data_IF_081427538622
#
_entry.id   IF_081427538622
#
_cell.length_a   1.000
_cell.length_b   1.000
_cell.length_c   1.000
_cell.angle_alpha   90.00
_cell.angle_beta   90.00
_cell.angle_gamma   90.00
#
_symmetry.space_group_name_H-M   'P 1'
#
loop_
_entity.id
_entity.type
_entity.pdbx_description
1 polymer ?
#
# COMPACT_ATOMS: atom_id res chain seq x y z
N UNK A 1 -28.28 -3.47 4.03
CA UNK A 1 -27.19 -4.06 4.89
C UNK A 1 -26.38 -3.07 5.56
N UNK A 2 -25.88 -4.19 6.68
CA UNK A 2 -24.93 -3.00 7.23
C UNK A 2 -23.30 -2.39 6.21
N UNK A 3 -23.14 -1.01 6.24
CA UNK A 3 -21.84 -1.16 5.71
C UNK A 3 -20.84 -1.22 6.71
N UNK A 4 -19.85 -1.92 5.88
CA UNK A 4 -18.30 -1.56 6.43
C UNK A 4 -17.49 -0.47 6.99
N UNK A 5 -17.69 -0.55 8.47
CA UNK A 5 -17.41 0.54 9.69
C UNK A 5 -16.34 -0.33 10.18
N UNK A 6 -14.92 0.23 10.53
CA UNK A 6 -13.49 0.00 10.78
C UNK A 6 -13.32 0.46 12.04
N UNK A 7 -14.16 0.86 12.75
CA UNK A 7 -14.54 1.42 14.36
C UNK A 7 -15.25 0.74 14.73
N UNK A 8 -15.96 -0.43 14.49
CA UNK A 8 -16.34 -1.29 14.26
C UNK A 8 -15.71 -3.15 14.66
N UNK A 9 -15.85 -2.75 16.42
CA UNK A 9 -14.69 -4.04 17.17
C UNK A 9 -15.07 -5.25 16.43
N UNK A 10 -16.79 -5.23 16.78
CA UNK A 10 -17.65 -6.90 16.74
C UNK A 10 -17.36 -7.11 14.74
N UNK A 11 -17.66 -6.16 14.49
CA UNK A 11 -17.13 -6.52 12.91
C UNK A 11 -15.83 -6.87 11.72
N UNK A 12 -14.78 -6.15 13.04
CA UNK A 12 -13.64 -7.02 12.76
C UNK A 12 -13.44 -7.98 13.46
N UNK A 13 -13.92 -8.17 14.41
CA UNK A 13 -13.56 -10.04 15.22
C UNK A 13 -14.53 -10.40 13.99
N UNK A 14 -15.70 -10.45 13.40
CA UNK A 14 -16.57 -11.38 12.87
C UNK A 14 -16.00 -11.52 11.39
N UNK A 15 -14.84 -10.86 11.11
CA UNK A 15 -13.56 -11.28 9.63
C UNK A 15 -12.80 -12.20 9.82
N UNK A 16 -12.37 -12.33 10.95
CA UNK A 16 -11.41 -13.34 11.25
C UNK A 16 -11.89 -14.51 12.04
N UNK A 17 -13.52 -14.82 12.14
CA UNK A 17 -14.24 -15.40 12.83
C UNK A 17 -14.37 -16.32 11.30
N UNK A 18 -15.10 -15.63 10.49
CA UNK A 18 -15.62 -16.16 9.21
C UNK A 18 -14.43 -16.45 8.33
N UNK A 19 -13.34 -15.79 7.95
CA UNK A 19 -12.49 -16.39 7.12
C UNK A 19 -11.79 -17.43 7.96
N UNK A 20 -11.95 -17.99 9.35
CA UNK A 20 -11.36 -19.24 9.54
C UNK A 20 -12.29 -19.71 9.55
N UNK A 21 -14.00 -19.87 9.38
CA UNK A 21 -15.03 -20.77 8.92
C UNK A 21 -14.51 -21.45 6.97
N UNK A 22 -14.50 -20.04 6.66
CA UNK A 22 -13.81 -20.05 5.00
C UNK A 22 -12.70 -21.01 4.93
N UNK A 23 -11.51 -20.74 5.84
CA UNK A 23 -10.25 -21.31 5.68
C UNK A 23 -10.60 -22.92 5.96
N UNK A 24 -11.34 -23.53 5.97
CA UNK A 24 -11.95 -24.70 6.99
C UNK A 24 -12.92 -25.57 6.10
N UNK A 25 -13.61 -24.60 5.20
CA UNK A 25 -14.45 -25.22 4.36
C UNK A 25 -16.05 -25.37 4.70
N UNK A 26 -16.70 -26.09 3.67
CA UNK A 26 -18.13 -26.52 4.36
C UNK A 26 -19.36 -25.83 4.08
N UNK A 27 -20.76 -26.09 4.42
CA UNK A 27 -21.39 -25.78 4.65
C UNK A 27 -21.80 -24.52 5.38
N UNK A 28 -21.18 -24.84 6.83
CA UNK A 28 -21.29 -23.75 8.04
C UNK A 28 -20.75 -22.15 7.59
N UNK A 29 -19.81 -22.32 6.46
CA UNK A 29 -19.13 -20.93 5.40
C UNK A 29 -20.11 -20.49 4.96
N UNK A 30 -20.90 -21.04 4.06
CA UNK A 30 -21.80 -20.62 3.45
C UNK A 30 -23.07 -19.98 4.25
N UNK A 31 -23.60 -20.37 5.29
CA UNK A 31 -24.21 -19.65 6.39
C UNK A 31 -23.82 -18.73 6.95
N UNK A 32 -22.59 -18.70 7.08
CA UNK A 32 -21.92 -17.88 8.15
C UNK A 32 -21.77 -16.07 6.96
N UNK A 33 -21.41 -16.47 5.85
CA UNK A 33 -21.56 -15.34 4.73
C UNK A 33 -22.81 -14.58 4.98
N UNK A 34 -23.70 -15.36 4.71
CA UNK A 34 -25.17 -14.47 4.80
C UNK A 34 -25.44 -13.87 5.31
N UNK A 35 -24.81 -14.24 6.87
CA UNK A 35 -25.49 -13.49 8.10
C UNK A 35 -24.61 -12.11 8.15
N UNK A 36 -23.48 -11.73 7.93
CA UNK A 36 -22.69 -11.05 8.08
C UNK A 36 -22.73 -9.39 6.75
N UNK A 37 -22.97 -9.72 5.80
CA UNK A 37 -23.01 -8.79 4.77
C UNK A 37 -21.75 -8.83 3.60
N UNK A 38 -22.04 -8.13 2.47
CA UNK A 38 -21.07 -8.49 1.70
C UNK A 38 -19.49 -7.79 2.05
N UNK A 39 -19.36 -7.27 2.47
CA UNK A 39 -18.35 -6.50 2.64
C UNK A 39 -17.78 -7.28 3.60
N UNK A 40 -18.09 -7.50 4.91
CA UNK A 40 -17.51 -7.96 5.79
C UNK A 40 -16.48 -9.59 4.99
N UNK A 41 -17.69 -10.18 4.42
CA UNK A 41 -17.47 -11.42 4.05
C UNK A 41 -16.66 -11.69 2.87
N UNK A 42 -16.12 -10.47 1.64
CA UNK A 42 -15.29 -10.23 1.03
C UNK A 42 -13.88 -10.02 1.78
N UNK A 43 -13.89 -9.17 2.56
CA UNK A 43 -12.65 -9.27 3.65
C UNK A 43 -12.49 -10.31 4.54
N UNK A 44 -13.15 -11.23 5.00
CA UNK A 44 -12.86 -12.10 5.01
C UNK A 44 -12.53 -13.68 4.39
N UNK A 45 -13.05 -13.56 2.97
CA UNK A 45 -12.56 -14.37 1.87
C UNK A 45 -11.06 -14.03 1.60
N UNK A 46 -10.71 -12.99 1.32
CA UNK A 46 -9.54 -12.92 1.09
C UNK A 46 -8.52 -12.97 2.48
N UNK A 47 -8.88 -12.99 3.93
CA UNK A 47 -7.83 -13.46 4.87
C UNK A 47 -7.94 -14.77 4.94
N UNK A 48 -9.07 -15.66 4.79
CA UNK A 48 -8.80 -16.93 4.32
C UNK A 48 -8.37 -17.19 3.30
N UNK A 49 -8.01 -16.78 1.74
CA UNK A 49 -7.48 -17.17 0.90
C UNK A 49 -6.12 -17.17 1.37
N UNK A 50 -5.77 -15.80 2.15
CA UNK A 50 -4.13 -15.62 2.92
C UNK A 50 -3.59 -16.52 3.84
N UNK A 51 -4.84 -17.49 4.64
CA UNK A 51 -4.90 -18.37 5.79
C UNK A 51 -3.91 -19.71 4.90
N UNK A 52 -5.01 -20.02 3.54
CA UNK A 52 -4.55 -21.54 3.09
C UNK A 52 -3.57 -20.89 2.15
N UNK A 53 -2.86 -19.99 1.68
CA UNK A 53 -1.62 -19.35 1.28
C UNK A 53 -0.24 -19.97 2.36
N UNK A 54 -0.41 -19.46 3.52
CA UNK A 54 0.68 -19.19 4.39
C UNK A 54 1.26 -20.60 4.66
N UNK A 55 0.31 -21.56 4.56
CA UNK A 55 0.22 -23.20 4.55
C UNK A 55 1.85 -23.28 3.36
N UNK A 56 1.98 -22.68 2.38
CA UNK A 56 3.07 -22.64 1.62
C UNK A 56 4.26 -21.94 1.83
N UNK A 57 4.40 -21.29 3.16
CA UNK A 57 5.18 -20.61 4.02
C UNK A 57 6.17 -21.98 4.52
N UNK A 58 6.82 -22.59 4.18
CA UNK A 58 7.71 -23.80 4.49
C UNK A 58 8.98 -23.08 4.90
N UNK A 59 9.46 -23.64 6.20
CA UNK A 59 10.12 -23.26 7.06
C UNK A 59 9.94 -22.21 7.79
N UNK A 60 10.94 -21.51 8.83
CA UNK A 60 11.36 -20.44 9.18
C UNK A 60 10.83 -19.01 8.64
N UNK A 61 9.70 -18.41 8.69
CA UNK A 61 9.59 -16.70 8.43
C UNK A 61 9.41 -16.01 9.09
N UNK A 62 10.25 -14.79 9.21
CA UNK A 62 9.93 -13.81 9.95
C UNK A 62 8.95 -12.76 9.16
N UNK A 63 8.15 -11.84 9.52
CA UNK A 63 7.24 -10.59 8.98
C UNK A 63 7.77 -9.52 9.67
N UNK A 64 8.12 -8.50 8.54
CA UNK A 64 8.71 -7.36 9.85
C UNK A 64 7.24 -6.27 8.86
N UNK A 65 6.41 -5.69 9.49
CA UNK A 65 5.12 -5.08 9.17
C UNK A 65 5.59 -3.34 9.48
N UNK A 66 5.54 -2.11 8.82
CA UNK A 66 6.08 -1.31 8.68
C UNK A 66 4.66 -0.24 8.08
N UNK A 67 4.59 0.53 8.84
CA UNK A 67 3.89 2.28 8.80
C UNK A 67 4.38 3.24 9.06
N UNK A 68 3.71 4.07 8.29
CA UNK A 68 4.09 5.78 9.09
C UNK A 68 2.71 6.09 9.48
N UNK A 69 3.22 6.78 10.33
CA UNK A 69 1.84 7.88 11.51
C UNK A 69 2.25 9.27 11.30
N UNK A 70 0.59 10.09 11.34
CA UNK A 70 0.78 11.53 11.70
C UNK A 70 -1.11 12.07 11.89
N UNK A 71 -0.98 12.36 12.82
CA UNK A 71 -2.12 12.61 13.55
C UNK A 71 -3.05 11.33 13.49
N UNK A 72 -2.60 10.13 14.04
CA UNK A 72 -3.69 8.68 14.07
C UNK A 72 -3.71 8.47 15.85
N UNK A 73 -3.71 9.60 16.39
CA UNK A 73 -4.27 9.95 17.89
C UNK A 73 -5.45 9.16 18.08
N UNK A 74 -6.49 9.65 17.27
CA UNK A 74 -7.57 9.53 17.70
C UNK A 74 -8.37 7.94 17.18
N UNK A 75 -7.13 7.71 16.39
CA UNK A 75 -7.38 5.91 15.26
C UNK A 75 -7.06 5.15 16.53
N UNK A 76 -6.38 5.37 17.40
CA UNK A 76 -5.99 4.66 18.28
C UNK A 76 -6.16 4.16 19.24
N UNK A 77 -7.21 4.37 19.45
CA UNK A 77 -8.56 4.25 20.63
C UNK A 77 -9.77 3.50 20.15
N UNK A 78 -10.08 3.06 21.01
CA UNK A 78 -11.39 2.45 20.75
C UNK A 78 -12.84 3.57 20.24
N UNK A 79 -13.59 3.05 19.69
CA UNK A 79 -14.93 3.90 19.33
C UNK A 79 -16.03 4.45 20.61
N UNK A 80 -15.68 3.97 21.47
CA UNK A 80 -16.36 4.37 22.99
C UNK A 80 -15.30 5.56 23.70
N UNK A 81 -14.22 5.79 22.86
CA UNK A 81 -13.34 6.74 23.23
C UNK A 81 -13.31 8.10 22.17
N UNK A 82 -13.07 7.80 20.84
CA UNK A 82 -13.36 8.48 20.15
C UNK A 82 -14.28 8.26 18.53
N UNK A 83 -15.37 9.11 18.31
CA UNK A 83 -16.20 8.71 16.75
C UNK A 83 -15.58 7.92 15.90
N UNK A 84 -14.44 8.48 15.82
CA UNK A 84 -13.56 7.74 14.41
C UNK A 84 -11.84 6.59 14.78
N UNK A 85 -12.46 6.45 16.48
CA UNK A 85 -11.44 5.41 17.11
C UNK A 85 -11.82 4.09 16.44
N UNK A 86 -10.71 3.10 15.53
CA UNK A 86 -10.58 1.92 15.19
C UNK A 86 -9.75 1.20 16.39
N UNK A 87 -9.25 1.41 17.11
CA UNK A 87 -8.54 0.52 18.42
C UNK A 87 -7.24 -0.12 17.41
N UNK A 88 -6.44 0.28 16.34
CA UNK A 88 -6.21 -0.13 15.27
C UNK A 88 -4.85 -0.94 15.66
N UNK A 89 -4.14 -0.71 16.71
CA UNK A 89 -2.48 -0.93 16.89
C UNK A 89 -3.25 -2.31 17.61
N UNK A 90 -3.95 -2.73 18.53
CA UNK A 90 -4.71 -4.16 18.83
C UNK A 90 -5.34 -4.53 17.78
N UNK A 91 -6.31 -4.16 16.57
CA UNK A 91 -6.69 -5.25 15.47
C UNK A 91 -5.34 -5.32 14.85
N UNK A 92 -4.82 -4.97 14.40
CA UNK A 92 -3.38 -5.20 13.43
C UNK A 92 -2.62 -6.27 14.18
N UNK A 93 -2.25 -6.15 15.83
CA UNK A 93 -1.59 -7.44 16.13
C UNK A 93 -2.29 -8.41 16.44
N UNK A 94 -3.84 -8.31 17.02
CA UNK A 94 -5.41 -9.46 16.14
C UNK A 94 -5.07 -10.10 15.16
N UNK A 95 -4.74 -9.15 14.09
CA UNK A 95 -5.00 -9.95 12.69
C UNK A 95 -3.32 -10.56 12.73
N UNK A 96 -2.14 -10.21 12.91
CA UNK A 96 -1.00 -10.84 12.88
C UNK A 96 -1.23 -11.89 13.58
N UNK A 97 -1.62 -11.81 14.80
CA UNK A 97 -1.65 -13.42 15.33
C UNK A 97 -2.45 -13.95 14.99
N UNK A 98 -3.68 -14.05 14.40
CA UNK A 98 -4.55 -14.86 13.53
C UNK A 98 -3.80 -15.55 12.63
N UNK A 99 -3.55 -14.48 11.59
CA UNK A 99 -2.29 -15.29 10.76
C UNK A 99 -1.24 -16.22 11.09
N UNK A 100 -0.56 -15.85 11.99
CA UNK A 100 0.52 -17.01 12.74
C UNK A 100 -0.15 -18.02 13.60
N UNK A 101 -0.96 -18.04 13.95
CA UNK A 101 -1.13 -18.70 15.30
C UNK A 101 -1.33 -19.88 14.57
N UNK A 102 -0.66 -21.64 15.07
CA UNK A 102 -0.54 -22.19 14.91
C UNK A 102 0.41 -23.08 13.62
N UNK A 103 1.35 -21.80 13.26
CA UNK A 103 2.12 -22.10 12.66
C UNK A 103 3.57 -21.52 13.53
N UNK A 104 4.69 -22.27 14.24
CA UNK A 104 5.24 -22.15 15.19
C UNK A 104 6.74 -21.44 14.81
N UNK A 105 6.80 -21.81 13.02
CA UNK A 105 7.88 -21.04 12.00
C UNK A 105 7.75 -19.88 11.41
N UNK A 106 6.51 -19.14 12.36
CA UNK A 106 6.20 -17.78 11.41
C UNK A 106 5.91 -17.30 12.79
N UNK A 107 6.72 -15.95 12.34
CA UNK A 107 6.82 -14.71 13.09
C UNK A 107 6.62 -13.58 12.85
N UNK A 108 6.29 -12.79 13.89
CA UNK A 108 6.25 -11.03 13.49
C UNK A 108 6.81 -9.73 13.84
N UNK A 109 7.19 -8.93 13.88
CA UNK A 109 7.07 -7.70 14.70
C UNK A 109 6.61 -6.36 13.49
N UNK A 110 6.09 -5.44 14.52
CA UNK A 110 5.85 -4.24 13.77
C UNK A 110 7.03 -2.83 13.73
N UNK A 111 7.17 -2.17 13.26
CA UNK A 111 8.21 -0.88 12.85
C UNK A 111 7.29 0.14 12.71
N UNK A 112 6.38 1.25 13.83
CA UNK A 112 6.12 2.28 12.83
C UNK A 112 7.01 3.55 13.24
N UNK A 113 6.26 4.36 12.36
CA UNK A 113 7.00 5.60 12.46
C UNK A 113 6.50 6.93 12.46
N UNK A 114 6.96 7.66 13.52
CA UNK A 114 5.54 9.30 13.02
C UNK A 114 6.38 10.18 12.70
N UNK A 115 5.30 10.50 11.89
CA UNK A 115 6.10 11.65 10.27
C UNK A 115 5.72 12.74 10.80
N UNK A 116 6.55 13.30 12.17
CA UNK A 116 6.36 14.28 12.82
C UNK A 116 4.52 14.89 12.89
N UNK A 117 4.36 14.15 13.93
CA UNK A 117 2.91 14.25 14.21
C UNK A 117 2.42 15.42 14.94
N UNK A 118 1.34 16.66 14.61
CA UNK A 118 1.07 17.47 15.10
C UNK A 118 0.51 17.46 16.93
N UNK A 119 -0.12 16.26 17.20
CA UNK A 119 -1.33 16.21 18.13
C UNK A 119 0.10 16.23 19.15
N UNK A 120 -0.81 15.97 20.46
CA UNK A 120 -0.35 16.27 22.01
C UNK A 120 -1.09 15.17 22.69
N UNK A 121 -0.88 14.23 23.48
CA UNK A 121 0.66 13.54 22.86
C UNK A 121 0.72 13.01 21.43
N UNK A 122 1.51 12.86 20.74
CA UNK A 122 2.09 12.44 19.01
C UNK A 122 1.50 11.06 19.24
N UNK A 123 1.30 10.93 17.79
CA UNK A 123 1.00 9.35 17.35
C UNK A 123 2.31 8.03 18.06
N UNK A 124 2.98 8.73 17.98
CA UNK A 124 4.42 7.90 18.48
C UNK A 124 4.46 7.65 20.29
N UNK A 125 3.86 8.66 20.86
CA UNK A 125 3.04 8.58 22.59
C UNK A 125 2.45 7.64 22.75
N UNK A 126 1.10 7.59 22.08
CA UNK A 126 -0.10 6.98 21.84
C UNK A 126 0.57 5.30 21.53
N UNK A 127 1.17 5.06 20.76
CA UNK A 127 1.42 4.15 20.36
C UNK A 127 2.57 3.49 21.43
N UNK A 128 3.33 4.00 21.67
CA UNK A 128 4.26 3.57 23.14
C UNK A 128 3.57 3.28 24.32
N UNK A 129 2.50 3.92 24.59
CA UNK A 129 1.96 3.52 26.06
C UNK A 129 0.93 2.33 25.53
N UNK A 130 0.27 2.58 24.11
CA UNK A 130 -0.64 1.36 24.40
C UNK A 130 0.23 -0.13 23.88
N UNK A 131 1.71 -0.06 23.45
CA UNK A 131 2.58 -1.18 23.21
C UNK A 131 3.09 -1.67 24.88
N UNK A 132 3.34 -0.31 25.71
CA UNK A 132 3.88 -0.59 26.88
C UNK A 132 2.28 -1.11 28.03
N UNK A 133 1.65 -0.85 27.79
CA UNK A 133 0.20 -1.45 28.69
C UNK A 133 -0.40 -2.62 28.14
N UNK A 134 0.07 -3.42 26.84
CA UNK A 134 0.06 -4.37 26.54
C UNK A 134 1.01 -5.59 26.47
N UNK A 135 2.19 -5.25 27.10
CA UNK A 135 3.39 -5.97 27.34
C UNK A 135 3.82 -6.16 25.79
N UNK A 136 3.98 -5.88 24.58
CA UNK A 136 4.79 -5.69 23.69
C UNK A 136 5.77 -5.54 24.05
N UNK A 137 7.17 -6.54 23.68
CA UNK A 137 8.14 -6.07 23.66
C UNK A 137 8.97 -5.40 22.50
N UNK A 138 10.21 -4.26 22.72
CA UNK A 138 10.64 -3.50 21.47
C UNK A 138 11.22 -3.91 20.46
N UNK A 139 11.66 -5.31 20.85
CA UNK A 139 12.66 -6.54 19.69
C UNK A 139 11.98 -7.66 20.14
N UNK A 140 11.94 -8.67 19.31
CA UNK A 140 12.01 -9.82 18.73
C UNK A 140 10.61 -10.25 18.59
N UNK A 141 10.67 -11.05 18.75
CA UNK A 141 8.92 -12.02 17.95
C UNK A 141 7.82 -11.51 19.09
N UNK A 142 6.89 -10.85 18.02
CA UNK A 142 5.34 -10.07 18.57
C UNK A 142 6.06 -8.94 19.15
N UNK A 143 7.13 -8.40 18.49
CA UNK A 143 7.20 -6.91 19.03
C UNK A 143 6.89 -5.89 18.44
N UNK A 144 6.89 -4.68 19.16
CA UNK A 144 6.46 -3.13 18.76
C UNK A 144 7.80 -1.95 18.37
N UNK A 145 7.96 -1.81 17.62
CA UNK A 145 9.15 -1.04 17.96
C UNK A 145 8.35 0.50 17.22
N UNK A 146 8.71 1.77 17.52
CA UNK A 146 7.64 2.71 17.20
C UNK A 146 9.47 4.22 17.28
N UNK A 147 9.25 4.51 16.00
CA UNK A 147 10.36 5.56 15.64
C UNK A 147 9.90 6.93 15.43
N UNK A 148 10.73 7.57 15.54
CA UNK A 148 10.06 9.08 15.31
C UNK A 148 11.29 9.62 14.37
N UNK A 149 10.42 10.34 13.30
CA UNK A 149 11.18 10.75 11.63
C UNK A 149 11.78 11.88 11.77
N UNK A 150 11.49 12.65 13.28
CA UNK A 150 12.43 13.99 13.30
C UNK A 150 13.74 13.85 14.81
N UNK A 151 13.86 12.34 14.76
CA UNK A 151 15.09 12.14 15.43
C UNK A 151 16.14 11.53 14.31
N UNK A 152 15.82 11.25 13.59
CA UNK A 152 16.29 10.65 12.31
C UNK A 152 17.15 11.45 11.64
N UNK A 153 16.18 12.40 11.24
CA UNK A 153 16.83 13.63 10.10
C UNK A 153 17.76 14.07 11.16
N UNK A 154 18.35 14.52 10.21
CA UNK A 154 20.33 15.22 11.18
C UNK A 154 20.74 14.25 12.00
N UNK A 155 20.30 13.03 12.51
CA UNK A 155 20.83 11.98 13.16
C UNK A 155 21.95 11.23 12.65
N UNK A 156 22.54 10.81 11.38
CA UNK A 156 23.55 9.85 10.93
C UNK A 156 23.13 8.51 10.91
N UNK A 157 21.71 8.61 10.61
CA UNK A 157 21.19 7.15 10.04
C UNK A 157 20.91 7.58 8.80
N UNK A 158 22.27 6.51 8.12
CA UNK A 158 22.14 6.31 6.99
C UNK A 158 21.27 5.07 6.20
N UNK A 159 20.01 6.15 5.59
CA UNK A 159 19.65 5.33 5.47
C UNK A 159 19.49 4.94 3.71
N UNK A 160 19.65 5.89 2.79
CA UNK A 160 19.34 6.35 1.67
C UNK A 160 19.98 7.89 1.42
N UNK A 161 19.82 8.29 0.08
CA UNK A 161 20.47 9.74 -0.11
C UNK A 161 19.00 10.44 -0.12
N UNK A 162 18.16 10.29 -0.23
CA UNK A 162 16.58 10.68 -0.04
C UNK A 162 17.11 11.48 0.95
N UNK A 163 17.26 10.68 2.51
CA UNK A 163 17.60 11.45 3.75
C UNK A 163 18.52 12.43 3.82
N UNK A 164 19.52 12.49 2.72
CA UNK A 164 20.35 13.47 2.96
C UNK A 164 19.86 14.79 2.59
N UNK A 165 18.33 14.60 2.13
CA UNK A 165 17.78 15.86 1.25
C UNK A 165 16.41 15.98 2.38
N UNK A 166 15.89 15.33 3.24
CA UNK A 166 15.54 15.87 4.10
C UNK A 166 15.55 16.38 5.49
N UNK A 167 15.13 17.33 5.55
CA UNK A 167 15.79 18.35 6.51
C UNK A 167 14.68 18.46 7.64
N UNK A 168 13.38 18.23 7.28
CA UNK A 168 11.77 18.31 8.20
C UNK A 168 10.85 17.46 7.89
N UNK A 169 10.24 17.17 9.45
CA UNK A 169 9.44 16.17 8.90
C UNK A 169 8.06 16.87 7.42
N UNK A 170 8.01 18.27 7.41
CA UNK A 170 6.96 18.36 6.66
C UNK A 170 7.30 18.15 5.07
N UNK A 171 8.65 17.60 5.05
CA UNK A 171 8.74 17.01 3.21
C UNK A 171 8.60 15.87 3.30
N UNK A 172 8.77 15.15 4.43
CA UNK A 172 8.43 13.81 3.99
C UNK A 172 6.97 13.32 3.40
N UNK A 173 5.96 13.57 3.99
CA UNK A 173 5.25 13.43 2.87
C UNK A 173 4.56 11.86 2.62
N UNK A 174 5.01 10.64 4.40
CA UNK A 174 4.81 9.87 4.26
C UNK A 174 5.73 8.86 4.08
N UNK A 175 6.55 9.63 2.93
CA UNK A 175 7.65 8.79 2.07
C UNK A 175 8.98 7.96 2.91
N UNK A 176 9.03 9.54 3.63
CA UNK A 176 10.49 9.60 4.53
C UNK A 176 10.65 8.56 5.48
N UNK A 177 9.28 8.49 6.43
CA UNK A 177 9.13 7.86 7.32
C UNK A 177 9.12 6.16 7.23
N UNK A 178 8.25 5.93 5.84
CA UNK A 178 8.31 4.43 5.73
C UNK A 178 9.59 3.95 5.15
N UNK A 179 10.27 4.89 4.67
CA UNK A 179 11.83 4.61 4.14
C UNK A 179 12.78 4.17 5.28
N UNK A 180 12.30 5.40 6.60
CA UNK A 180 13.08 4.77 7.85
C UNK A 180 13.12 3.58 8.53
N UNK A 181 11.35 3.29 8.40
CA UNK A 181 10.99 2.00 8.78
C UNK A 181 11.18 0.56 8.36
N UNK A 182 11.49 0.72 6.84
CA UNK A 182 11.65 -0.40 6.07
C UNK A 182 13.42 -0.45 5.90
N UNK A 183 13.64 0.96 6.42
CA UNK A 183 15.74 0.18 6.52
C UNK A 183 15.71 -0.06 8.28
N UNK A 184 15.26 0.00 9.07
CA UNK A 184 15.05 -0.58 10.46
C UNK A 184 14.56 -1.89 10.24
N UNK A 185 13.80 -2.46 9.45
CA UNK A 185 12.97 -3.92 9.55
C UNK A 185 14.21 -4.40 8.94
N UNK A 186 14.76 -4.00 7.70
CA UNK A 186 16.20 -4.86 7.25
C UNK A 186 17.02 -5.02 8.00
N UNK A 187 17.26 -3.94 8.79
CA UNK A 187 18.65 -4.20 9.47
C UNK A 187 18.18 -4.64 11.02
N UNK A 188 16.86 -4.83 11.06
CA UNK A 188 17.01 -5.43 12.47
C UNK A 188 17.03 -6.92 12.14
N UNK A 189 17.19 -7.61 10.66
CA UNK A 189 17.18 -9.02 10.11
C UNK A 189 16.20 -10.06 10.72
N UNK A 190 16.49 -10.86 10.47
CA UNK A 190 15.07 -12.22 10.72
C UNK A 190 15.39 -12.27 12.64
N UNK A 191 14.70 -12.07 13.00
CA UNK A 191 14.46 -12.63 14.53
C UNK A 191 14.45 -13.70 14.66
N UNK A 192 15.74 -14.85 14.39
CA UNK A 192 15.13 -15.91 14.44
C UNK A 192 16.74 -16.37 15.40
N UNK A 193 17.02 -17.56 16.58
CA UNK A 193 17.91 -17.93 17.22
C UNK A 193 19.27 -18.45 16.33
N UNK A 194 19.21 -18.20 15.13
CA UNK A 194 19.99 -19.05 13.93
C UNK A 194 20.49 -18.70 12.69
N UNK A 195 19.88 -17.47 12.71
CA UNK A 195 19.64 -16.06 11.11
C UNK A 195 19.28 -17.60 9.93
N UNK A 196 18.81 -18.63 10.30
CA UNK A 196 18.46 -19.58 9.47
C UNK A 196 16.62 -19.22 8.83
N UNK A 197 16.32 -18.73 7.97
CA UNK A 197 14.57 -18.21 7.65
C UNK A 197 14.81 -17.08 6.57
N UNK A 198 13.45 -16.88 6.06
CA UNK A 198 12.85 -15.54 4.98
C UNK A 198 12.62 -14.74 6.03
N UNK A 199 12.63 -13.53 5.54
CA UNK A 199 12.49 -12.04 6.18
C UNK A 199 12.08 -11.49 4.98
N UNK A 200 10.60 -11.13 5.30
CA UNK A 200 9.83 -10.66 4.52
C UNK A 200 9.33 -9.08 5.31
N UNK A 201 9.40 -7.84 4.47
CA UNK A 201 9.23 -6.40 5.24
C UNK A 201 7.58 -6.27 4.76
N UNK A 202 6.60 -6.05 4.92
CA UNK A 202 5.75 -5.55 4.79
C UNK A 202 5.48 -4.35 4.97
N UNK A 203 4.92 -3.33 3.88
CA UNK A 203 4.33 -2.28 4.01
C UNK A 203 3.02 -1.61 4.27
N UNK A 204 2.63 -1.21 5.19
CA UNK A 204 1.22 -1.12 4.94
C UNK A 204 1.01 0.59 5.27
N UNK A 205 -0.97 0.59 5.25
CA UNK A 205 -1.35 1.54 6.13
C UNK A 205 -1.54 1.48 7.56
N UNK A 206 -1.27 2.93 8.55
CA UNK A 206 -2.00 3.01 9.50
C UNK A 206 -2.65 2.29 10.07
N UNK A 207 -4.07 2.84 9.44
CA UNK A 207 -5.51 2.21 9.40
C UNK A 207 -5.81 1.06 9.32
N UNK A 208 -7.12 0.52 9.49
CA UNK A 208 -7.58 -0.86 8.88
C UNK A 208 -7.94 -0.94 7.74
N UNK A 209 -7.75 -0.17 6.29
CA UNK A 209 -8.21 0.02 5.59
C UNK A 209 -7.73 -1.16 5.18
N UNK A 210 -6.57 -1.78 5.01
CA UNK A 210 -5.57 -2.63 4.57
C UNK A 210 -5.75 -3.81 5.47
N UNK A 211 -6.46 -5.32 5.74
CA UNK A 211 -6.32 -5.94 7.13
C UNK A 211 -4.98 -6.99 6.81
N UNK A 212 -4.53 -7.31 7.92
CA UNK A 212 -2.95 -7.21 8.23
C UNK A 212 -3.46 -9.40 7.95
N UNK A 213 -4.43 -9.70 8.22
CA UNK A 213 -4.75 -11.25 7.82
C UNK A 213 -4.47 -12.07 6.62
N UNK A 214 -4.11 -10.77 5.19
CA UNK A 214 -4.28 -10.97 3.94
C UNK A 214 -2.88 -11.33 3.63
N UNK A 215 -2.00 -10.95 4.69
CA UNK A 215 -0.30 -10.75 4.61
C UNK A 215 0.19 -12.12 3.77
N UNK A 216 -0.24 -12.99 4.51
CA UNK A 216 0.07 -14.56 3.96
C UNK A 216 0.00 -14.80 2.44
N UNK A 217 -1.11 -13.85 1.79
CA UNK A 217 -1.39 -13.74 0.20
C UNK A 217 -0.39 -13.30 -0.92
N UNK A 218 0.80 -11.97 0.07
CA UNK A 218 1.40 -11.10 -0.35
C UNK A 218 2.91 -12.23 -0.31
N UNK A 219 2.83 -12.51 1.25
CA UNK A 219 4.14 -13.32 1.17
C UNK A 219 4.62 -14.77 1.01
N UNK A 220 3.52 -15.55 0.32
CA UNK A 220 3.52 -16.42 -0.20
C UNK A 220 4.69 -16.42 -1.37
N UNK A 221 3.49 -15.75 -2.17
CA UNK A 221 4.86 -15.52 -3.72
C UNK A 221 6.64 -15.22 -3.29
N UNK A 222 6.75 -14.06 -2.00
CA UNK A 222 8.12 -14.10 -2.01
C UNK A 222 8.95 -15.26 -1.27
N UNK A 223 8.37 -15.48 -0.44
CA UNK A 223 8.89 -16.88 -0.08
C UNK A 223 9.20 -17.89 -0.70
N UNK A 224 8.02 -18.06 -1.37
CA UNK A 224 8.07 -19.24 -2.30
C UNK A 224 8.72 -19.33 -3.62
N UNK A 225 9.08 -18.32 -4.21
CA UNK A 225 9.78 -17.59 -5.50
C UNK A 225 11.01 -17.14 -5.26
N UNK A 226 12.24 -18.22 -5.75
CA UNK A 226 13.69 -17.24 -5.37
C UNK A 226 13.86 -16.18 -6.66
N UNK A 227 13.03 -15.75 -7.03
CA UNK A 227 12.71 -14.70 -8.06
C UNK A 227 11.49 -13.69 -8.00
N UNK A 228 11.18 -13.76 -7.15
CA UNK A 228 9.67 -12.81 -6.42
C UNK A 228 10.51 -11.79 -5.06
N UNK A 229 11.06 -10.92 -5.71
CA UNK A 229 11.44 -9.59 -4.66
C UNK A 229 10.65 -9.03 -4.15
N UNK A 230 9.41 -8.88 -4.70
CA UNK A 230 8.20 -7.96 -4.29
C UNK A 230 6.59 -8.74 -4.55
N UNK A 231 6.21 -8.30 -3.76
CA UNK A 231 4.94 -8.32 -3.89
C UNK A 231 3.53 -7.78 -3.38
N UNK A 232 2.70 -7.10 -4.49
CA UNK A 232 2.47 -5.80 -4.19
C UNK A 232 0.36 -6.08 -4.53
N UNK A 233 -0.08 -5.72 -3.17
CA UNK A 233 -1.62 -5.55 -3.15
C UNK A 233 -1.93 -4.51 -4.32
N UNK A 234 -3.38 -5.72 -4.50
CA UNK A 234 -4.18 -4.72 -5.44
C UNK A 234 -5.02 -4.69 -5.48
N UNK A 235 -5.88 -3.43 -5.27
CA UNK A 235 -7.53 -3.06 -4.70
C UNK A 235 -8.16 -3.04 -6.20
N UNK A 236 -7.54 -3.06 -7.13
CA UNK A 236 -8.61 -3.11 -7.97
C UNK A 236 -7.64 -3.61 -9.71
N UNK A 237 -8.05 -3.99 -10.83
CA UNK A 237 -7.58 -4.04 -11.76
C UNK A 237 -6.80 -5.45 -12.11
N UNK A 238 -7.59 -6.29 -11.21
CA UNK A 238 -6.78 -7.76 -11.45
C UNK A 238 -8.03 -8.64 -11.25
N UNK A 239 -8.51 -9.65 -11.54
CA UNK A 239 -9.33 -10.54 -10.54
C UNK A 239 -9.26 -11.04 -8.90
N UNK A 240 -10.27 -10.89 -8.73
CA UNK A 240 -10.42 -11.10 -7.52
C UNK A 240 -9.48 -9.90 -6.30
N UNK A 241 -9.26 -9.13 -7.03
CA UNK A 241 -9.14 -7.54 -6.01
C UNK A 241 -10.64 -6.69 -5.74
N UNK A 242 -11.21 -6.43 -4.57
CA UNK A 242 -11.91 -5.88 -4.59
C UNK A 242 -11.85 -4.80 -3.60
N UNK A 243 -12.34 -3.73 -3.94
CA UNK A 243 -12.38 -2.11 -3.11
C UNK A 243 -13.57 -2.02 -2.04
N UNK A 244 -13.74 -2.24 -1.28
CA UNK A 244 -15.19 -2.06 -0.14
C UNK A 244 -15.45 -0.70 0.12
N UNK A 245 -16.74 0.28 -0.23
CA UNK A 245 -17.02 1.84 -0.24
C UNK A 245 -18.02 1.61 0.97
N UNK A 246 -18.33 2.76 0.86
CA UNK A 246 -19.64 2.89 1.44
C UNK A 246 -21.06 2.36 1.25
N UNK A 247 -21.35 2.52 -0.38
CA UNK A 247 -22.26 1.77 -1.17
C UNK A 247 -21.70 0.30 -1.27
N UNK A 248 -21.01 -0.18 -0.84
CA UNK A 248 -20.70 -1.71 -0.84
C UNK A 248 -19.10 -2.08 -1.90
N UNK A 249 -18.81 -3.59 -1.47
CA UNK A 249 -17.84 -4.00 -2.79
C UNK A 249 -17.87 -3.82 -3.93
N UNK A 250 -16.57 -3.39 -4.53
CA UNK A 250 -16.67 -2.99 -6.08
C UNK A 250 -14.99 -4.10 -6.55
N UNK A 251 -15.25 -4.41 -7.77
CA UNK A 251 -14.08 -4.77 -8.25
C UNK A 251 -13.21 -3.71 -9.45
N UNK A 252 -14.13 -2.61 -9.40
CA UNK A 252 -13.23 -1.73 -10.28
C UNK A 252 -13.15 -0.23 -9.57
N UNK A 253 -12.77 0.72 -9.75
CA UNK A 253 -12.73 1.77 -9.63
C UNK A 253 -13.89 2.77 -10.29
N UNK A 254 -15.05 3.23 -9.73
CA UNK A 254 -15.81 3.84 -9.75
C UNK A 254 -16.14 5.58 -10.35
N UNK A 255 -16.50 6.08 -10.87
CA UNK A 255 -16.33 7.44 -11.14
C UNK A 255 -17.13 8.41 -10.20
N UNK A 256 -18.14 7.58 -9.65
CA UNK A 256 -19.14 8.71 -8.43
C UNK A 256 -19.00 8.35 -7.23
N UNK A 257 -18.82 9.29 -6.67
CA UNK A 257 -19.37 9.88 -5.38
C UNK A 257 -18.14 9.02 -4.74
N UNK A 258 -17.01 8.48 -4.76
CA UNK A 258 -15.75 8.28 -4.11
C UNK A 258 -14.05 8.84 -4.77
N UNK A 259 -13.38 9.01 -3.96
CA UNK A 259 -11.93 9.04 -4.79
C UNK A 259 -10.95 7.78 -4.84
N UNK A 260 -10.27 7.78 -5.74
CA UNK A 260 -9.98 8.73 -6.66
C UNK A 260 -11.07 8.24 -7.87
N UNK A 261 -11.01 9.36 -8.57
CA UNK A 261 -11.77 9.27 -10.28
C UNK A 261 -11.27 8.09 -10.41
N UNK A 262 -12.14 7.47 -11.03
CA UNK A 262 -11.83 5.87 -12.40
C UNK A 262 -10.88 6.34 -13.48
N UNK A 263 -11.56 7.50 -13.62
CA UNK A 263 -10.25 8.56 -15.40
C UNK A 263 -8.73 8.76 -14.94
N UNK A 264 -9.08 9.41 -13.85
CA UNK A 264 -7.80 9.88 -13.26
C UNK A 264 -6.63 8.88 -12.99
N UNK A 265 -7.24 7.46 -12.27
CA UNK A 265 -6.30 6.04 -11.86
C UNK A 265 -5.88 5.60 -13.26
N UNK A 266 -6.80 5.37 -14.42
CA UNK A 266 -6.42 5.26 -15.59
C UNK A 266 -5.33 5.59 -16.20
N UNK A 267 -5.69 6.68 -15.87
CA UNK A 267 -4.79 7.89 -17.26
C UNK A 267 -3.28 7.81 -16.68
N UNK A 268 -3.02 8.23 -14.65
CA UNK A 268 -2.16 7.77 -14.17
C UNK A 268 -1.37 6.48 -15.02
N UNK A 269 -2.39 4.95 -14.89
CA UNK A 269 -1.37 4.18 -15.00
C UNK A 269 -0.99 4.09 -16.30
N UNK A 270 -1.64 4.51 -17.39
CA UNK A 270 -1.26 4.61 -19.25
C UNK A 270 -0.09 5.49 -18.97
N UNK A 271 -0.06 6.44 -17.99
CA UNK A 271 1.44 7.45 -18.49
C UNK A 271 2.57 6.63 -17.55
N UNK A 272 2.34 6.12 -16.72
CA UNK A 272 3.59 4.99 -16.06
C UNK A 272 3.51 3.89 -16.78
N UNK A 273 2.67 3.50 -17.13
CA UNK A 273 2.73 2.24 -18.27
C UNK A 273 3.55 2.30 -19.84
N UNK A 274 3.45 3.77 -20.24
CA UNK A 274 4.35 3.67 -21.48
C UNK A 274 5.43 3.90 -21.05
N UNK A 275 5.53 5.19 -19.95
CA UNK A 275 7.01 5.68 -19.44
C UNK A 275 7.77 4.80 -18.63
N UNK A 276 7.00 3.91 -18.05
CA UNK A 276 8.22 3.12 -16.91
C UNK A 276 7.63 1.74 -17.50
N UNK A 277 8.22 0.89 -18.64
CA UNK A 277 7.77 0.03 -19.03
C UNK A 277 7.59 -1.39 -18.02
N UNK A 278 8.84 -1.45 -17.29
CA UNK A 278 9.18 -2.49 -16.17
C UNK A 278 7.77 -2.29 -15.11
N UNK A 279 7.08 -1.59 -14.75
CA UNK A 279 5.58 -1.43 -13.90
C UNK A 279 4.17 -1.37 -14.97
N UNK A 280 4.51 -1.69 -16.11
CA UNK A 280 3.45 -1.70 -16.66
C UNK A 280 2.37 -3.26 -16.31
N UNK A 281 2.83 -3.84 -16.05
CA UNK A 281 1.90 -5.20 -15.54
C UNK A 281 0.97 -4.92 -13.72
N UNK A 282 1.57 -3.66 -13.40
CA UNK A 282 0.85 -3.40 -11.80
C UNK A 282 0.08 -2.33 -12.23
N UNK A 283 -1.14 -2.32 -12.14
CA UNK A 283 -2.44 -1.80 -12.67
C UNK A 283 -2.26 -0.42 -11.11
N UNK A 284 -2.09 -0.95 -9.41
CA UNK A 284 -2.19 -0.21 -8.37
C UNK A 284 -0.80 0.26 -7.70
N UNK A 285 -0.13 1.05 -8.40
CA UNK A 285 1.24 0.96 -7.75
C UNK A 285 1.30 1.87 -6.15
N UNK A 286 -0.09 2.90 -5.99
CA UNK A 286 -0.26 3.47 -4.54
C UNK A 286 -0.99 2.73 -3.11
N UNK A 287 -1.51 1.19 -3.88
CA UNK A 287 -2.05 0.54 -2.57
C UNK A 287 -0.37 0.46 -1.21
N UNK A 288 -0.86 1.10 -0.13
CA UNK A 288 -0.56 1.14 0.87
C UNK A 288 -0.39 -0.99 1.81
N UNK A 289 -0.63 -1.73 0.58
CA UNK A 289 0.54 -3.13 1.14
C UNK A 289 0.92 -3.89 0.27
N UNK A 290 2.20 -3.88 0.51
CA UNK A 290 2.84 -4.39 -0.25
C UNK A 290 4.14 -5.91 0.49
N UNK A 291 4.54 -6.68 0.33
CA UNK A 291 5.46 -7.21 0.70
C UNK A 291 7.19 -7.34 0.23
N UNK A 292 8.20 -7.40 0.50
CA UNK A 292 9.16 -7.38 -0.14
C UNK A 292 9.95 -8.40 0.96
N UNK A 293 11.37 -9.02 -0.29
CA UNK A 293 12.12 -9.79 0.58
C UNK A 293 13.06 -8.73 1.06
N UNK A 294 13.71 -9.30 2.60
CA UNK A 294 14.50 -8.20 2.83
C UNK A 294 15.48 -8.08 2.11
N UNK A 295 16.03 -9.27 2.04
CA UNK A 295 17.65 -9.71 0.96
C UNK A 295 17.45 -8.74 -0.28
N UNK A 296 16.54 -8.24 -1.22
CA UNK A 296 16.03 -7.82 -1.97
C UNK A 296 16.21 -6.06 -1.92
N UNK A 297 15.20 -6.11 -1.20
CA UNK A 297 15.01 -4.71 -0.33
C UNK A 297 16.20 -3.65 0.32
N UNK A 298 17.23 -4.35 0.94
CA UNK A 298 17.89 -3.87 1.56
C UNK A 298 18.93 -3.08 0.72
N UNK A 299 19.49 -3.43 -0.44
CA UNK A 299 20.62 -2.78 -1.37
C UNK A 299 19.73 -1.65 -2.54
N UNK A 300 18.19 -2.20 -2.39
CA UNK A 300 17.08 -0.67 -3.19
C UNK A 300 16.93 0.43 -1.93
N UNK A 301 16.62 0.21 -0.66
CA UNK A 301 16.82 1.12 0.38
C UNK A 301 18.02 2.64 0.24
N UNK A 302 18.98 1.95 -0.20
CA UNK A 302 20.42 2.64 0.18
C UNK A 302 20.56 3.68 -1.58
N UNK A 303 19.58 3.30 -2.20
CA UNK A 303 19.77 3.94 -3.15
C UNK A 303 18.77 5.35 -3.62
N UNK A 304 17.49 4.76 -2.87
CA UNK A 304 16.14 5.87 -2.66
C UNK A 304 16.98 7.38 -2.88
N UNK A 305 16.13 8.10 -3.81
CA UNK A 305 16.14 9.45 -3.41
C UNK A 305 14.90 10.48 -3.18
N UNK A 306 13.86 9.37 -3.74
CA UNK A 306 12.29 10.47 -3.17
C UNK A 306 12.02 9.58 -1.86
N UNK A 307 11.24 10.93 -1.03
CA UNK A 307 10.92 10.78 0.10
C UNK A 307 9.42 11.50 0.26
N UNK A 308 8.61 11.64 -0.77
CA UNK A 308 7.33 12.25 -1.62
C UNK A 308 6.39 11.37 -1.38
N UNK A 309 5.31 11.47 -2.62
CA UNK A 309 4.36 10.34 -2.68
C UNK A 309 4.61 9.54 -3.71
N UNK A 310 5.68 9.84 -4.60
CA UNK A 310 6.34 8.71 -5.29
C UNK A 310 7.22 8.16 -5.33
N UNK A 311 8.14 7.92 -3.74
CA UNK A 311 8.99 6.80 -3.36
C UNK A 311 8.26 5.18 -3.67
N UNK A 312 7.27 4.56 -3.65
CA UNK A 312 6.69 3.76 -3.49
C UNK A 312 6.97 3.16 -5.22
N UNK A 313 6.52 4.22 -6.25
CA UNK A 313 7.63 4.04 -7.31
C UNK A 313 8.75 4.00 -7.47
N UNK A 314 9.24 4.76 -7.24
CA UNK A 314 10.77 4.63 -7.01
C UNK A 314 11.37 3.41 -6.82
N UNK A 315 11.00 2.95 -5.40
CA UNK A 315 11.44 1.29 -4.88
C UNK A 315 11.13 0.45 -5.94
N UNK A 316 9.63 0.45 -6.25
CA UNK A 316 9.81 -1.00 -7.59
C UNK A 316 10.47 -0.68 -9.11
N UNK A 317 11.10 0.37 -9.35
CA UNK A 317 11.61 1.10 -10.46
C UNK A 317 12.98 0.15 -9.89
N UNK A 318 13.65 0.42 -8.87
CA UNK A 318 14.53 -0.45 -8.57
C UNK A 318 14.68 -1.54 -8.37
N UNK A 319 13.78 -2.20 -7.62
CA UNK A 319 13.51 -3.73 -7.46
C UNK A 319 13.27 -4.76 -8.97
N UNK A 320 12.76 -3.81 -9.95
CA UNK A 320 12.57 -4.07 -10.98
C UNK A 320 14.04 -4.00 -11.71
N UNK A 321 14.33 -3.44 -12.03
CA UNK A 321 15.87 -3.01 -12.35
C UNK A 321 16.94 -4.17 -11.81
N UNK A 322 17.07 -4.49 -10.72
CA UNK A 322 17.97 -5.57 -9.75
C UNK A 322 17.44 -6.36 -10.57
N UNK A 323 15.70 -7.05 -10.20
CA UNK A 323 15.58 -8.59 -10.26
C UNK A 323 14.42 -9.13 -11.31
N UNK A 324 14.67 -8.14 -12.04
CA UNK A 324 13.48 -7.84 -13.33
C UNK A 324 11.96 -8.03 -13.36
N UNK A 325 11.44 -7.36 -13.86
CA UNK A 325 10.22 -6.89 -13.80
C UNK A 325 8.99 -7.97 -13.60
N UNK A 326 9.30 -9.19 -13.60
CA UNK A 326 8.44 -10.83 -13.33
C UNK A 326 8.40 -10.46 -11.59
N UNK A 327 9.70 -10.36 -11.18
CA UNK A 327 10.29 -10.18 -9.70
C UNK A 327 9.05 -9.59 -8.69
N UNK A 328 8.00 -9.06 -9.45
CA UNK A 328 7.52 -7.52 -8.71
C UNK A 328 6.22 -8.82 -8.88
N UNK A 329 5.19 -9.40 -8.14
CA UNK A 329 3.90 -10.29 -8.29
C UNK A 329 3.21 -9.02 -7.66
N UNK A 330 1.92 -8.93 -7.88
CA UNK A 330 0.02 -8.72 -7.84
C UNK A 330 -0.45 -9.52 -7.11
N UNK A 331 -0.72 -9.49 -6.49
CA UNK A 331 -2.02 -9.99 -5.58
C UNK A 331 -2.91 -9.28 -5.32
N UNK A 332 -4.39 -9.91 -5.29
CA UNK A 332 -5.61 -9.33 -5.09
C UNK A 332 -6.05 -9.31 -3.50
N UNK A 333 -6.28 -8.32 -3.39
CA UNK A 333 -6.73 -7.70 -2.10
C UNK A 333 -7.73 -7.50 -1.38
N UNK A 334 -8.82 -7.31 -0.43
CA UNK A 334 -9.90 -6.55 -0.11
C UNK A 334 -9.55 -5.46 0.57
N UNK A 335 -9.67 -4.44 0.09
CA UNK A 335 -9.13 -3.00 0.80
C UNK A 335 -10.51 -2.20 1.00
N UNK A 336 -10.84 -1.89 1.78
CA UNK A 336 -11.81 -0.39 2.91
C UNK A 336 -10.89 0.43 2.79
N UNK A 337 -12.23 1.30 1.59
CA UNK A 337 -11.77 2.64 1.47
C UNK A 337 -12.31 3.55 2.91
N UNK A 338 -11.56 4.17 4.16
CA UNK A 338 -12.44 5.01 5.09
C UNK A 338 -12.02 6.64 4.69
N UNK A 339 -13.20 6.97 4.37
CA UNK A 339 -13.80 8.26 3.84
C UNK A 339 -13.44 9.35 5.04
N UNK A 340 -13.63 8.96 6.11
CA UNK A 340 -13.61 9.77 7.15
C UNK A 340 -12.48 10.80 7.58
N UNK A 341 -11.34 10.18 7.09
CA UNK A 341 -9.76 10.03 7.76
C UNK A 341 -9.04 10.60 6.18
N UNK A 342 -9.57 10.91 5.18
CA UNK A 342 -8.25 10.96 4.14
C UNK A 342 -8.25 12.24 3.70
N UNK A 343 -7.12 12.24 3.72
CA UNK A 343 -6.04 13.33 3.34
C UNK A 343 -6.25 13.70 2.09
N UNK A 344 -6.69 13.25 0.97
CA UNK A 344 -7.09 13.99 -0.32
C UNK A 344 -8.07 14.49 -0.48
N UNK A 345 -8.12 16.04 -0.10
CA UNK A 345 -9.54 17.00 -0.28
C UNK A 345 -10.09 17.48 -0.94
N UNK A 346 -10.37 16.27 -2.38
CA UNK A 346 -11.32 16.77 -3.67
C UNK A 346 -11.26 15.38 -4.80
N UNK A 347 -11.96 14.82 -4.94
CA UNK A 347 -12.56 14.07 -6.04
C UNK A 347 -12.43 14.37 -7.26
N UNK A 348 -12.27 16.23 -7.91
CA UNK A 348 -12.15 17.06 -8.97
C UNK A 348 -10.81 16.58 -9.37
N UNK A 349 -10.37 16.38 -10.68
CA UNK A 349 -9.05 16.83 -11.00
C UNK A 349 -8.47 18.17 -10.68
N UNK A 350 -7.20 18.27 -9.73
CA UNK A 350 -6.47 19.37 -9.65
C UNK A 350 -5.00 18.96 -9.11
N UNK A 351 -4.83 19.90 -8.77
CA UNK A 351 -3.11 20.49 -8.75
C UNK A 351 -1.99 19.22 -8.19
N UNK A 352 -2.92 18.54 -7.37
CA UNK A 352 -2.25 17.89 -6.59
C UNK A 352 -1.76 16.08 -7.52
N UNK A 353 -3.04 16.19 -8.36
CA UNK A 353 -3.26 14.90 -9.38
C UNK A 353 -2.20 14.98 -10.03
N UNK A 354 -2.21 16.11 -10.85
CA UNK A 354 -1.25 16.83 -11.88
C UNK A 354 0.26 16.83 -11.46
N UNK A 355 0.52 16.67 -10.37
CA UNK A 355 2.14 17.05 -9.64
C UNK A 355 2.33 15.61 -9.92
N UNK A 356 1.36 14.36 -9.53
CA UNK A 356 1.83 12.79 -9.47
C UNK A 356 2.19 12.63 -10.78
N UNK A 357 1.63 13.10 -11.70
CA UNK A 357 1.65 13.18 -13.25
C UNK A 357 3.08 13.07 -13.72
N UNK A 358 3.93 14.53 -13.25
CA UNK A 358 4.82 15.02 -13.35
C UNK A 358 5.85 14.60 -12.53
N UNK A 359 5.91 14.08 -11.57
CA UNK A 359 6.40 12.83 -10.41
C UNK A 359 7.07 11.93 -11.30
N UNK A 360 5.96 11.18 -12.13
CA UNK A 360 6.01 10.02 -12.98
C UNK A 360 6.70 10.36 -14.13
N UNK A 361 7.21 11.46 -14.57
CA UNK A 361 8.24 11.81 -15.94
C UNK A 361 9.38 12.51 -15.13
N UNK A 362 9.70 12.92 -13.78
CA UNK A 362 10.65 13.01 -13.33
C UNK A 362 11.68 11.44 -12.66
N UNK A 363 10.66 11.14 -12.43
CA UNK A 363 11.25 9.59 -12.60
C UNK A 363 11.89 9.02 -13.70
N UNK A 364 10.77 8.65 -14.78
CA UNK A 364 11.54 8.08 -16.19
C UNK A 364 12.70 9.25 -16.06
N UNK A 365 12.74 10.09 -16.22
CA UNK A 365 14.16 10.91 -16.45
C UNK A 365 15.23 10.80 -15.66
N UNK A 366 15.13 10.26 -14.33
CA UNK A 366 16.11 9.83 -13.89
C UNK A 366 16.48 8.81 -13.87
N UNK A 367 15.89 7.80 -13.95
CA UNK A 367 16.03 6.08 -13.77
C UNK A 367 15.61 5.02 -14.82
N UNK A 368 14.59 5.76 -15.91
CA UNK A 368 14.53 4.80 -17.56
C UNK A 368 15.28 5.62 -18.45
N UNK A 369 15.52 6.99 -18.46
CA UNK A 369 15.84 7.39 -19.60
C UNK A 369 16.94 7.54 -20.35
N UNK A 370 17.69 7.47 -19.07
CA UNK A 370 19.38 6.85 -19.07
C UNK A 370 19.88 5.64 -19.57
N UNK A 371 18.95 4.43 -19.60
CA UNK A 371 19.07 3.40 -20.19
C UNK A 371 18.24 3.27 -21.42
N UNK A 372 16.99 3.69 -20.73
CA UNK A 372 16.13 3.00 -22.06
C UNK A 372 15.37 4.62 -22.67
N UNK A 373 15.67 5.58 -23.75
CA UNK A 373 14.94 6.69 -24.04
C UNK A 373 13.76 6.72 -24.79
N UNK A 374 12.73 7.44 -24.48
CA UNK A 374 11.48 7.31 -25.09
C UNK A 374 11.59 7.48 -26.21
N UNK A 375 10.64 6.15 -27.39
CA UNK A 375 10.84 6.34 -28.57
C UNK A 375 9.24 6.93 -29.00
N UNK A 376 9.03 6.99 -30.13
CA UNK A 376 7.82 6.86 -30.70
C UNK A 376 6.62 7.31 -30.01
N UNK A 377 5.28 6.81 -29.30
CA UNK A 377 4.31 6.93 -28.94
C UNK A 377 4.78 7.64 -27.27
N UNK A 378 5.98 7.07 -26.68
CA UNK A 378 6.28 7.53 -25.43
C UNK A 378 6.81 8.60 -25.32
N UNK A 379 7.71 9.22 -26.82
CA UNK A 379 8.06 10.60 -26.63
C UNK A 379 6.96 11.36 -27.00
N UNK A 380 6.08 11.05 -27.86
CA UNK A 380 5.36 12.05 -28.18
C UNK A 380 4.08 12.39 -26.51
N UNK A 381 3.92 11.35 -25.93
CA UNK A 381 3.23 11.12 -24.27
C UNK A 381 4.13 11.95 -23.67
N UNK A 382 5.47 11.77 -23.34
CA UNK A 382 6.33 13.04 -22.55
C UNK A 382 6.60 14.02 -22.85
N UNK A 383 6.35 14.43 -24.28
CA UNK A 383 6.51 15.55 -24.77
C UNK A 383 5.10 16.73 -24.24
N UNK A 384 4.13 15.43 -24.29
CA UNK A 384 2.81 16.45 -24.02
C UNK A 384 2.75 16.72 -22.38
N UNK A 385 2.91 15.63 -21.61
CA UNK A 385 3.26 15.65 -20.21
C UNK A 385 3.77 16.68 -19.74
N UNK A 386 5.19 17.21 -20.32
CA UNK A 386 6.02 18.02 -19.64
C UNK A 386 5.42 19.50 -20.28
N UNK A 387 4.29 19.85 -20.67
CA UNK A 387 3.91 21.08 -21.22
C UNK A 387 2.62 21.15 -20.43
N UNK A 388 2.36 20.40 -19.60
CA UNK A 388 0.44 20.11 -19.57
C UNK A 388 0.32 20.77 -18.08
N UNK A 389 -0.49 21.57 -18.53
CA UNK A 389 -0.50 22.81 -17.52
C UNK A 389 -1.58 22.36 -16.46
N UNK A 390 -2.33 22.87 -15.68
CA UNK A 390 -3.56 22.78 -14.92
C UNK A 390 -4.96 22.52 -15.93
N UNK A 391 -4.89 23.54 -16.06
CA UNK A 391 -6.18 23.80 -17.08
C UNK A 391 -6.26 22.47 -18.41
N UNK A 392 -5.42 22.37 -18.75
CA UNK A 392 -5.13 21.14 -20.01
C UNK A 392 -5.23 20.01 -19.28
N UNK A 393 -4.98 19.66 -18.03
CA UNK A 393 -5.41 18.13 -17.61
C UNK A 393 -6.52 18.33 -16.87
N UNK A 394 -7.24 18.93 -16.37
CA UNK A 394 -8.90 19.31 -16.16
C UNK A 394 -9.72 19.07 -17.49
N UNK A 395 -9.16 19.58 -18.28
CA UNK A 395 -9.98 19.65 -19.72
C UNK A 395 -9.16 18.20 -20.10
N UNK A 396 -8.44 17.47 -20.36
CA UNK A 396 -8.14 16.21 -20.41
C UNK A 396 -9.19 15.35 -19.88
N UNK A 397 -9.07 15.31 -18.54
CA UNK A 397 -9.72 14.57 -17.35
C UNK A 397 -10.88 14.69 -17.99
N UNK A 398 -12.17 15.29 -18.07
CA UNK A 398 -13.28 15.58 -17.88
C UNK A 398 -13.61 15.26 -19.69
N UNK A 399 -12.70 15.55 -20.74
CA UNK A 399 -13.21 15.12 -22.15
C UNK A 399 -12.98 13.50 -21.90
N UNK A 400 -11.55 12.80 -21.33
CA UNK A 400 -12.01 11.50 -20.88
C UNK A 400 -12.85 10.79 -20.32
N UNK A 401 -13.44 11.61 -19.64
CA UNK A 401 -14.58 11.54 -18.75
C UNK A 401 -16.00 10.93 -19.40
N UNK A 402 -16.29 11.95 -20.10
CA UNK A 402 -17.56 12.23 -21.27
C UNK A 402 -17.49 10.48 -22.05
N UNK A 403 -16.22 10.52 -22.42
CA UNK A 403 -15.93 9.10 -23.52
C UNK A 403 -15.67 8.17 -22.97
N UNK A 404 -15.66 7.83 -21.06
CA UNK A 404 -15.44 6.51 -20.84
C UNK A 404 -17.04 5.38 -21.44
N UNK A 405 -16.36 4.39 -22.14
CA UNK A 405 -17.23 3.35 -22.61
C UNK A 405 -17.85 2.53 -21.57
N UNK A 406 -17.34 2.79 -20.49
CA UNK A 406 -17.82 1.54 -19.20
C UNK A 406 -17.19 0.65 -19.41
N UNK A 407 -15.78 0.25 -20.04
CA UNK A 407 -15.41 -0.87 -20.49
C UNK A 407 -14.31 -1.96 -19.35
N UNK A 408 -14.71 -3.13 -18.72
CA UNK A 408 -13.97 -3.93 -18.00
C UNK A 408 -12.86 -3.85 -18.37
N UNK A 409 -12.01 -3.86 -19.52
CA UNK A 409 -10.39 -4.02 -19.36
C UNK A 409 -9.96 -2.62 -19.48
N UNK A 410 -10.41 -2.23 -18.30
CA UNK A 410 -9.99 -0.69 -18.02
C UNK A 410 -8.43 -0.45 -17.96
N UNK A 411 -7.52 -1.61 -17.41
CA UNK A 411 -6.06 -1.18 -17.33
C UNK A 411 -5.29 -1.16 -18.40
N UNK A 412 -6.01 -2.14 -19.52
CA UNK A 412 -5.52 -2.05 -21.07
C UNK A 412 -5.50 -0.98 -21.90
N UNK A 413 -6.55 -0.54 -21.54
CA UNK A 413 -6.74 0.91 -22.45
C UNK A 413 -5.97 1.63 -22.50
N UNK A 414 -5.47 2.15 -24.14
CA UNK A 414 -4.59 2.85 -24.45
C UNK A 414 -5.34 4.09 -25.32
N UNK A 415 -4.74 5.38 -25.13
CA UNK A 415 -5.15 6.59 -25.38
C UNK A 415 -4.15 6.91 -27.10
N UNK A 416 -4.57 7.08 -28.01
CA UNK A 416 -3.48 7.74 -29.00
C UNK A 416 -3.17 9.20 -28.67
N UNK A 417 -2.06 9.54 -28.47
CA UNK A 417 -1.15 10.67 -28.20
C UNK A 417 -1.74 11.65 -28.99
N UNK A 418 -1.89 12.05 -30.04
CA UNK A 418 -2.19 12.68 -30.75
C UNK A 418 -3.72 12.97 -30.48
N UNK A 419 -4.53 12.12 -30.35
CA UNK A 419 -5.94 12.78 -29.79
C UNK A 419 -5.94 13.01 -28.21
N UNK A 420 -4.75 12.62 -27.67
CA UNK A 420 -4.48 13.28 -26.33
C UNK A 420 -3.92 14.98 -26.28
N UNK A 421 -3.22 15.21 -27.51
CA UNK A 421 -2.63 16.68 -27.88
C UNK A 421 -3.60 17.54 -28.15
N UNK A 422 -4.77 17.02 -29.57
CA UNK A 422 -5.95 17.83 -29.79
C UNK A 422 -6.55 17.71 -28.84
N UNK A 423 -6.84 17.35 -27.86
CA UNK A 423 -7.97 17.71 -26.58
C UNK A 423 -7.27 19.29 -25.75
N UNK A 424 -6.15 19.27 -25.62
CA UNK A 424 -5.31 19.85 -25.19
C UNK A 424 -4.83 21.55 -25.59
N UNK A 425 -5.41 21.39 -27.07
CA UNK A 425 -5.22 22.42 -28.04
C UNK A 425 -6.18 23.52 -28.48
N UNK A 426 -7.50 22.61 -27.98
CA UNK A 426 -8.94 23.29 -28.31
C UNK A 426 -9.18 24.05 -27.20
N UNK A 427 -8.50 24.56 -26.25
CA UNK A 427 -8.57 25.73 -25.04
C UNK A 427 -8.61 27.34 -25.72
#
# INVERSE_FOLDING_TARGET
MPVRDLTDSDQNQAVLELASALARGGAAAEHAVASHGPAVAAEAAGAARSRRRRAKLAGPVHLTVVWAMYGETSRMVPRAVHPHGEDFVRAKVSQLDWLTGGLPGLTWSIIACDDGCPDRPSSADVMTGIAAAEGYPKSGHRSVTVLRLAELIGGHFPVSPAFDQLTSTDQSRKGGSILAALAAAVRAGPVQANGAGRHVVCYTDADLSANLAQLGSLAAPVVAGDKVAGALGQRYGIPGAVLVRPDGPVTEPQSTGGKPDKIMILFRHFVRALLIPPLAHVPDTQAGFKAFDAAALGPVIGRMTSFNETFDVELLIHLAQRSGPPALAVEPIVFTEDFAATNFPSVAPGPHHLAMIHQIVELYDRLIAPVTPATGEAADLLALIRTLDLGGYVTLIEHLRAEDPGDPTLFDRRWPVAQLRGICRHR
#
